data_IF_852124424375
#
_entry.id   IF_852124424375
#
_cell.length_a   1.000
_cell.length_b   1.000
_cell.length_c   1.000
_cell.angle_alpha   90.00
_cell.angle_beta   90.00
_cell.angle_gamma   90.00
#
_symmetry.space_group_name_H-M   'P 1'
#
loop_
_entity.id
_entity.type
_entity.pdbx_description
1 polymer ?
#
# COMPACT_ATOMS: atom_id res chain seq x y z
N UNK A 1 17.32 4.33 -21.08
CA UNK A 1 18.46 4.47 -22.09
C UNK A 1 19.46 3.24 -22.79
N UNK A 2 18.95 2.81 -23.87
CA UNK A 2 20.25 1.53 -23.86
C UNK A 2 21.48 1.79 -24.42
N UNK A 3 22.70 1.33 -23.63
CA UNK A 3 23.84 1.96 -24.16
C UNK A 3 24.05 0.69 -25.57
N UNK A 4 24.77 1.47 -26.49
CA UNK A 4 25.06 0.42 -27.27
C UNK A 4 26.90 0.02 -26.75
N UNK A 5 27.26 -1.78 -27.39
CA UNK A 5 28.67 -1.75 -26.98
C UNK A 5 29.34 -0.64 -26.64
N UNK A 6 29.44 -0.49 -28.63
CA UNK A 6 30.60 0.79 -28.75
C UNK A 6 30.83 1.84 -27.66
N UNK A 7 29.84 2.39 -27.43
CA UNK A 7 29.39 3.80 -26.47
C UNK A 7 30.32 3.49 -25.27
N UNK A 8 30.05 1.82 -24.64
CA UNK A 8 30.93 1.37 -23.73
C UNK A 8 32.47 1.39 -23.39
N UNK A 9 32.64 1.23 -25.01
CA UNK A 9 34.01 0.35 -24.97
C UNK A 9 34.93 2.16 -24.91
N UNK A 10 33.79 3.12 -25.47
CA UNK A 10 34.63 4.86 -25.70
C UNK A 10 34.63 5.42 -24.56
N UNK A 11 33.76 5.21 -23.55
CA UNK A 11 33.59 5.44 -21.96
C UNK A 11 34.96 4.84 -21.44
N UNK A 12 35.23 3.32 -21.68
CA UNK A 12 36.61 2.73 -20.77
C UNK A 12 37.80 3.61 -21.61
N UNK A 13 37.76 4.01 -22.61
CA UNK A 13 39.37 4.48 -23.27
C UNK A 13 39.16 5.45 -23.03
N UNK A 14 38.57 6.19 -22.39
CA UNK A 14 38.23 7.99 -22.20
C UNK A 14 38.59 7.83 -20.50
N UNK A 15 38.62 6.62 -19.72
CA UNK A 15 38.53 6.95 -18.58
C UNK A 15 37.27 7.08 -17.52
N UNK A 16 36.10 7.03 -18.49
CA UNK A 16 35.03 7.39 -18.01
C UNK A 16 34.10 5.90 -17.27
N UNK A 17 34.42 6.77 -15.47
CA UNK A 17 33.40 5.29 -15.24
C UNK A 17 31.97 5.55 -15.34
N UNK A 18 31.11 4.75 -15.90
CA UNK A 18 29.79 4.59 -15.69
C UNK A 18 29.19 3.97 -14.80
N UNK A 19 29.03 5.03 -13.77
CA UNK A 19 27.96 5.05 -12.75
C UNK A 19 26.53 4.72 -13.36
N UNK A 20 25.82 3.53 -12.81
CA UNK A 20 24.51 3.25 -13.09
C UNK A 20 23.95 4.47 -12.05
N UNK A 21 23.69 5.93 -12.51
CA UNK A 21 23.32 6.80 -11.25
C UNK A 21 21.90 6.41 -11.48
N UNK A 22 21.46 6.14 -10.18
CA UNK A 22 19.24 6.18 -10.05
C UNK A 22 19.18 8.00 -10.39
N UNK A 23 18.63 8.05 -11.80
CA UNK A 23 18.25 9.30 -11.69
C UNK A 23 17.43 9.62 -10.76
N UNK A 24 18.23 10.89 -9.86
CA UNK A 24 16.84 11.91 -9.30
C UNK A 24 15.85 12.29 -10.10
N UNK A 25 14.94 11.18 -10.16
CA UNK A 25 13.27 11.67 -10.53
C UNK A 25 13.13 12.90 -9.91
N UNK A 26 12.45 13.97 -10.63
CA UNK A 26 11.82 14.71 -10.06
C UNK A 26 10.70 13.99 -9.39
N UNK A 27 10.21 14.43 -8.25
CA UNK A 27 8.78 13.82 -7.38
C UNK A 27 7.63 13.30 -8.24
N UNK A 28 7.54 12.16 -9.07
CA UNK A 28 6.57 12.06 -9.29
C UNK A 28 5.12 12.36 -8.30
N UNK A 29 4.44 12.95 -8.69
CA UNK A 29 3.55 13.21 -7.92
C UNK A 29 2.50 12.13 -7.70
N UNK A 30 2.80 11.77 -6.51
CA UNK A 30 2.32 9.95 -6.18
C UNK A 30 0.78 9.82 -6.66
N UNK A 31 0.10 9.66 -7.68
CA UNK A 31 -1.29 9.72 -8.04
C UNK A 31 -1.89 8.81 -7.12
N UNK A 32 -3.19 9.40 -6.25
CA UNK A 32 -3.82 8.65 -5.06
C UNK A 32 -4.98 7.98 -6.32
N UNK A 33 -5.40 6.83 -5.92
CA UNK A 33 -6.47 6.41 -6.39
C UNK A 33 -7.39 6.21 -5.88
N UNK A 34 -8.76 6.76 -5.47
CA UNK A 34 -9.84 6.96 -4.56
C UNK A 34 -10.54 5.81 -4.89
N UNK A 35 -11.04 4.95 -3.93
CA UNK A 35 -12.07 3.48 -4.37
C UNK A 35 -13.20 4.04 -3.14
N UNK A 36 -14.06 3.35 -3.64
CA UNK A 36 -15.38 3.28 -2.51
C UNK A 36 -16.07 1.94 -2.33
N UNK A 37 -16.63 1.23 -1.43
CA UNK A 37 -17.46 -0.14 -1.83
C UNK A 37 -17.80 -0.02 -0.92
N UNK A 38 -18.80 -1.06 -0.83
CA UNK A 38 -20.17 -0.93 0.52
C UNK A 38 -20.04 -0.46 1.30
N UNK A 39 -19.95 1.03 1.37
CA UNK A 39 -20.60 2.41 2.19
C UNK A 39 -22.63 2.38 1.78
N UNK A 40 -23.07 2.70 3.60
CA UNK A 40 -23.75 3.82 3.61
C UNK A 40 -23.96 4.99 2.57
N UNK A 41 -25.15 5.77 2.84
CA UNK A 41 -24.94 7.34 2.07
C UNK A 41 -24.02 8.13 2.74
N UNK A 42 -23.74 8.96 1.61
CA UNK A 42 -22.22 9.99 2.04
C UNK A 42 -20.76 9.68 1.40
N UNK A 43 -20.69 8.35 1.12
CA UNK A 43 -19.09 7.70 0.68
C UNK A 43 -18.76 8.88 -0.56
N UNK A 44 -19.28 8.90 -1.62
CA UNK A 44 -19.50 9.47 -3.18
C UNK A 44 -19.13 10.79 -2.82
N UNK A 45 -19.49 11.62 -1.70
CA UNK A 45 -19.13 12.93 -1.39
C UNK A 45 -18.18 13.62 -0.60
N UNK A 46 -17.94 12.47 0.25
CA UNK A 46 -16.85 12.17 1.18
C UNK A 46 -15.68 11.72 0.00
N UNK A 47 -15.27 11.16 -1.09
CA UNK A 47 -14.79 11.30 -2.32
C UNK A 47 -14.52 12.16 -2.95
N UNK A 48 -15.51 12.57 -3.21
CA UNK A 48 -15.09 13.88 -3.81
C UNK A 48 -14.85 15.10 -3.22
N UNK A 49 -14.72 15.34 -1.81
CA UNK A 49 -14.36 15.83 -1.64
C UNK A 49 -12.59 15.73 -1.17
N UNK A 50 -12.26 14.76 -0.92
CA UNK A 50 -10.75 13.95 -0.86
C UNK A 50 -10.35 14.65 -2.39
N UNK A 51 -10.78 13.98 -3.45
CA UNK A 51 -10.34 14.15 -4.76
C UNK A 51 -10.56 16.03 -5.53
N UNK A 52 -11.00 16.75 -4.57
CA UNK A 52 -10.54 18.25 -4.56
C UNK A 52 -9.37 18.44 -4.43
N UNK A 53 -9.61 17.98 -2.47
CA UNK A 53 -8.29 18.73 -2.00
C UNK A 53 -6.84 18.08 -2.49
N UNK A 54 -6.87 16.95 -3.42
CA UNK A 54 -5.66 16.22 -3.65
C UNK A 54 -5.37 16.17 -4.77
N UNK A 55 -4.25 16.71 -5.39
CA UNK A 55 -4.25 16.88 -6.88
C UNK A 55 -3.79 15.62 -7.23
N UNK A 56 -4.05 15.05 -8.67
CA UNK A 56 -4.02 13.74 -9.41
C UNK A 56 -4.50 12.88 -8.47
N UNK A 57 -6.03 13.11 -7.92
CA UNK A 57 -6.26 11.75 -7.76
C UNK A 57 -7.02 11.45 -9.03
N UNK A 58 -7.57 9.96 -9.08
CA UNK A 58 -7.77 9.06 -9.93
C UNK A 58 -9.22 8.38 -8.63
N UNK A 59 -10.51 8.44 -9.11
CA UNK A 59 -11.60 8.42 -8.69
C UNK A 59 -11.40 6.58 -9.40
N UNK A 60 -11.91 5.82 -8.81
CA UNK A 60 -12.41 4.18 -9.56
C UNK A 60 -14.10 4.09 -9.51
N UNK A 61 -14.37 3.45 -10.17
CA UNK A 61 -16.29 3.48 -10.22
C UNK A 61 -16.21 2.08 -9.01
N UNK A 62 -17.30 2.63 -8.44
CA UNK A 62 -17.99 2.02 -7.30
C UNK A 62 -18.32 0.85 -7.71
N UNK A 63 -17.69 0.10 -6.88
CA UNK A 63 -18.12 -1.83 -6.94
C UNK A 63 -18.16 -2.22 -5.50
N UNK A 64 -18.21 -4.01 -6.27
CA UNK A 64 -17.85 -4.84 -4.95
C UNK A 64 -16.68 -4.48 -3.90
N UNK A 65 -16.25 -4.62 -2.99
CA UNK A 65 -15.25 -4.73 -2.17
C UNK A 65 -14.44 -5.11 -2.98
N UNK A 66 -14.23 -6.36 -3.04
CA UNK A 66 -12.96 -7.48 -3.94
C UNK A 66 -12.74 -6.58 -5.27
N UNK A 67 -13.52 -5.95 -5.73
CA UNK A 67 -12.90 -5.61 -7.43
C UNK A 67 -12.62 -4.54 -6.85
N UNK A 68 -12.65 -3.28 -5.88
CA UNK A 68 -12.35 -2.24 -5.96
C UNK A 68 -10.75 -2.08 -5.08
N UNK A 69 -10.68 -3.27 -4.39
CA UNK A 69 -9.32 -3.56 -3.94
C UNK A 69 -8.60 -4.44 -4.78
N UNK A 70 -8.61 -4.84 -5.99
CA UNK A 70 -7.81 -5.75 -6.84
C UNK A 70 -7.51 -4.45 -7.50
N UNK A 71 -8.58 -3.25 -7.93
CA UNK A 71 -8.03 -2.66 -8.92
C UNK A 71 -6.97 -1.37 -8.30
N UNK A 72 -7.03 -1.29 -6.73
CA UNK A 72 -6.26 -0.26 -5.98
C UNK A 72 -4.86 -1.06 -6.15
N UNK A 73 -4.74 -2.15 -5.89
CA UNK A 73 -3.28 -3.43 -6.25
C UNK A 73 -2.99 -3.56 -7.11
N UNK A 74 -3.66 -3.34 -8.62
CA UNK A 74 -3.00 -2.97 -9.73
C UNK A 74 -2.40 -1.40 -9.83
N UNK A 75 -3.31 -0.72 -9.21
CA UNK A 75 -2.34 1.34 -9.71
C UNK A 75 -1.43 1.13 -8.82
N UNK A 76 -1.73 0.70 -7.34
CA UNK A 76 -0.49 0.86 -6.41
C UNK A 76 0.73 0.17 -6.78
N UNK A 77 0.21 -1.02 -7.13
CA UNK A 77 1.68 -1.76 -8.10
C UNK A 77 2.31 -1.25 -9.01
N UNK A 78 1.69 -1.09 -10.35
CA UNK A 78 2.35 -0.70 -11.35
C UNK A 78 2.42 0.81 -11.54
N UNK A 79 1.40 1.61 -11.29
CA UNK A 79 1.81 3.23 -10.82
C UNK A 79 2.65 3.59 -9.84
N UNK A 80 2.86 2.87 -8.70
CA UNK A 80 3.33 3.35 -7.89
C UNK A 80 2.62 4.30 -7.19
N UNK A 81 1.36 4.60 -7.43
CA UNK A 81 0.09 5.46 -6.82
C UNK A 81 0.11 4.91 -5.39
N UNK A 82 -0.57 5.93 -4.53
CA UNK A 82 -0.84 5.48 -2.64
C UNK A 82 -2.60 5.30 -3.23
N UNK A 83 -3.27 4.60 -2.23
CA UNK A 83 -4.44 4.31 -2.07
C UNK A 83 -5.38 4.31 -1.19
N UNK A 84 -6.49 5.21 -1.54
CA UNK A 84 -7.40 5.46 -0.19
C UNK A 84 -8.92 4.77 -0.81
N UNK A 85 -9.65 3.97 0.15
CA UNK A 85 -10.58 3.56 0.31
C UNK A 85 -11.62 3.36 1.50
N UNK A 86 -12.46 4.35 0.37
CA UNK A 86 -13.68 4.48 1.70
C UNK A 86 -15.02 2.86 1.57
N UNK A 87 -14.92 2.63 2.67
CA UNK A 87 -15.64 1.19 3.19
C UNK A 87 -16.52 1.39 4.20
N UNK A 88 -17.50 0.95 4.54
CA UNK A 88 -18.65 0.21 6.14
C UNK A 88 -17.56 -0.57 6.75
N UNK A 89 -16.87 -1.42 5.99
CA UNK A 89 -16.21 -2.73 6.75
C UNK A 89 -15.07 -2.40 6.80
N UNK A 90 -14.36 -1.51 7.12
CA UNK A 90 -12.50 -1.14 7.37
C UNK A 90 -11.90 -2.44 7.76
N UNK A 91 -12.22 -3.03 8.86
CA UNK A 91 -11.90 -4.34 9.28
C UNK A 91 -11.67 -5.60 7.98
N UNK A 92 -12.68 -5.83 7.23
CA UNK A 92 -12.83 -6.77 6.10
C UNK A 92 -11.76 -6.54 5.15
N UNK A 93 -11.77 -5.25 4.76
CA UNK A 93 -11.09 -4.56 3.56
C UNK A 93 -9.89 -4.55 3.71
N UNK A 94 -9.14 -4.40 5.12
CA UNK A 94 -7.93 -4.32 5.30
C UNK A 94 -7.10 -6.07 4.97
N UNK A 95 -8.52 -6.95 5.93
CA UNK A 95 -7.49 -8.69 5.28
C UNK A 95 -7.56 -8.40 3.95
N UNK A 96 -8.50 -7.99 3.02
CA UNK A 96 -8.05 -8.33 2.13
C UNK A 96 -7.48 -8.14 1.35
N UNK A 97 -7.03 -6.68 1.40
CA UNK A 97 -6.31 -5.72 1.01
C UNK A 97 -4.79 -6.06 1.18
N UNK A 98 -4.64 -6.57 2.42
CA UNK A 98 -3.15 -7.18 2.71
C UNK A 98 -2.92 -8.52 2.06
N UNK A 99 -3.69 -9.05 1.35
CA UNK A 99 -3.32 -10.06 0.85
C UNK A 99 -2.67 -9.91 -0.47
N UNK A 100 -2.70 -8.74 -0.83
CA UNK A 100 -1.88 -8.89 -2.11
C UNK A 100 -0.50 -8.08 -1.55
N UNK A 101 0.96 -8.75 -2.51
CA UNK A 101 2.13 -8.26 -2.07
C UNK A 101 2.38 -6.99 -2.42
N UNK A 102 1.87 -6.21 -3.25
CA UNK A 102 1.93 -4.95 -3.47
C UNK A 102 1.52 -3.67 -3.04
N UNK A 103 0.17 -3.98 -1.50
CA UNK A 103 -0.43 -3.72 -0.71
C UNK A 103 0.14 -3.38 0.75
N UNK A 104 0.46 -2.46 1.64
CA UNK A 104 0.15 -2.29 3.02
C UNK A 104 -0.71 -1.31 3.66
N UNK A 105 -1.85 -2.01 3.78
CA UNK A 105 -3.35 -1.12 4.05
C UNK A 105 -3.55 -1.13 5.70
N UNK A 106 -3.38 0.09 5.85
CA UNK A 106 -4.01 0.02 7.57
C UNK A 106 -5.03 1.12 7.74
N UNK A 107 -5.76 0.80 8.83
CA UNK A 107 -6.93 1.42 9.16
C UNK A 107 -7.02 2.23 10.68
N UNK A 108 -7.40 2.97 11.15
CA UNK A 108 -7.88 3.20 12.10
C UNK A 108 -9.16 4.42 12.45
N UNK A 109 -9.43 4.35 13.93
CA UNK A 109 -10.63 5.19 13.77
C UNK A 109 -10.75 7.00 13.93
N UNK A 110 -9.52 7.43 14.10
CA UNK A 110 -9.12 9.06 14.06
C UNK A 110 -7.79 8.96 13.25
N UNK A 111 -7.52 10.74 12.89
CA UNK A 111 -6.63 11.08 11.98
C UNK A 111 -5.34 10.91 12.26
N UNK A 112 -5.34 11.04 13.75
CA UNK A 112 -3.14 10.75 14.36
C UNK A 112 -3.13 9.39 14.53
N UNK A 113 -4.02 8.48 14.90
CA UNK A 113 -3.20 7.53 14.86
C UNK A 113 -3.46 6.26 13.08
N UNK A 114 -4.44 6.80 12.51
CA UNK A 114 -4.72 6.76 11.44
C UNK A 114 -3.05 7.13 10.75
N UNK A 115 -2.57 8.33 10.59
CA UNK A 115 -1.41 8.89 9.98
C UNK A 115 0.06 7.95 10.55
N UNK A 116 -0.35 8.00 12.12
CA UNK A 116 1.11 7.32 12.95
C UNK A 116 1.50 5.60 12.44
N UNK A 117 0.27 4.96 11.91
CA UNK A 117 -0.12 3.38 11.18
C UNK A 117 0.41 3.61 10.36
N UNK A 118 0.06 4.37 9.45
CA UNK A 118 0.85 4.88 7.98
C UNK A 118 1.92 5.13 8.34
N UNK A 119 2.86 5.66 8.94
CA UNK A 119 4.58 5.93 9.13
C UNK A 119 4.65 4.69 9.43
N UNK A 120 4.59 3.87 10.78
CA UNK A 120 5.09 2.56 11.15
C UNK A 120 4.92 1.89 10.06
N UNK A 121 4.50 1.52 9.41
CA UNK A 121 4.45 0.10 8.30
C UNK A 121 4.37 0.92 6.79
N UNK A 122 4.83 1.66 6.84
CA UNK A 122 5.19 2.20 5.82
C UNK A 122 3.78 1.82 4.20
N UNK A 123 2.57 2.31 4.83
CA UNK A 123 1.42 1.68 4.38
C UNK A 123 1.67 3.20 3.33
N UNK A 124 1.04 1.95 2.04
CA UNK A 124 0.47 2.58 0.88
C UNK A 124 -0.92 2.66 0.42
N UNK A 125 -1.66 1.73 1.33
CA UNK A 125 -3.31 2.40 1.40
C UNK A 125 -3.85 2.83 2.60
N UNK A 126 -4.68 3.52 2.59
CA UNK A 126 -5.41 3.91 3.22
C UNK A 126 -6.83 3.33 3.44
N UNK A 127 -7.58 2.85 4.67
CA UNK A 127 -8.93 2.02 4.94
C UNK A 127 -9.60 2.46 5.62
N UNK A 128 -10.93 3.65 5.38
CA UNK A 128 -11.39 4.09 6.08
C UNK A 128 -13.09 3.76 6.39
N UNK A 129 -13.51 4.10 7.35
CA UNK A 129 -15.02 4.05 7.25
C UNK A 129 -15.18 6.10 7.58
N UNK A 130 -15.61 6.69 6.69
CA UNK A 130 -16.05 7.73 6.58
C UNK A 130 -17.34 8.32 7.43
N UNK A 131 -17.28 7.91 8.33
CA UNK A 131 -18.67 8.15 9.16
C UNK A 131 -18.20 8.03 10.36
N UNK A 132 -16.79 7.46 10.45
CA UNK A 132 -15.81 7.74 12.00
C UNK A 132 -15.08 8.86 12.15
N UNK A 133 -14.84 9.64 11.11
CA UNK A 133 -14.17 10.57 11.13
C UNK A 133 -15.21 12.19 10.69
N UNK A 134 -14.81 13.05 11.29
CA UNK A 134 -15.33 14.24 10.96
C UNK A 134 -14.71 14.93 9.56
N UNK A 135 -15.66 15.70 8.74
CA UNK A 135 -15.95 16.35 7.57
C UNK A 135 -14.04 16.77 7.24
N UNK A 136 -14.03 18.07 7.99
CA UNK A 136 -12.23 17.96 7.37
C UNK A 136 -11.42 17.47 8.48
N UNK A 137 -11.23 16.42 8.93
CA UNK A 137 -10.51 15.71 9.62
C UNK A 137 -9.21 14.74 8.55
N UNK A 138 -10.83 13.92 7.85
CA UNK A 138 -10.00 13.12 6.96
C UNK A 138 -9.52 13.75 5.30
N UNK A 139 -10.27 14.71 5.25
CA UNK A 139 -9.67 15.79 3.79
C UNK A 139 -8.20 15.59 3.96
N UNK A 140 -7.95 16.97 5.41
CA UNK A 140 -6.40 16.82 5.74
C UNK A 140 -5.74 15.52 6.05
N UNK A 141 -6.48 14.19 6.26
CA UNK A 141 -5.40 13.15 6.77
C UNK A 141 -5.04 12.53 5.31
N UNK A 142 -5.66 12.96 4.37
CA UNK A 142 -5.88 12.66 2.84
C UNK A 142 -4.68 13.33 2.41
N UNK A 143 -4.53 14.31 2.39
CA UNK A 143 -3.81 15.61 2.02
C UNK A 143 -2.36 14.84 2.60
N UNK A 144 -2.11 15.43 4.02
CA UNK A 144 -0.85 14.59 4.45
C UNK A 144 -0.32 13.29 4.35
N UNK A 145 -1.17 12.43 3.92
CA UNK A 145 -0.65 11.56 2.89
C UNK A 145 0.02 10.98 1.64
N UNK A 146 -0.90 12.16 1.26
CA UNK A 146 -0.66 12.17 -0.45
C UNK A 146 0.84 12.79 -0.73
N UNK A 147 1.04 13.69 0.69
CA UNK A 147 2.67 14.86 0.25
C UNK A 147 3.43 14.36 1.09
N UNK A 148 2.99 12.84 2.00
CA UNK A 148 4.02 11.75 2.42
C UNK A 148 4.99 11.18 1.79
N UNK A 149 6.14 10.64 1.46
CA UNK A 149 6.77 9.99 0.72
C UNK A 149 6.89 8.55 1.46
N UNK A 150 6.25 7.50 1.33
CA UNK A 150 6.31 5.97 1.41
C UNK A 150 7.68 5.85 1.81
N UNK A 151 7.76 5.55 3.58
CA UNK A 151 9.48 5.70 3.75
C UNK A 151 10.02 4.02 3.91
N UNK A 152 10.67 3.84 4.27
CA UNK A 152 11.00 1.91 4.58
C UNK A 152 10.93 1.46 5.14
N UNK A 153 10.49 0.42 4.16
CA UNK A 153 9.39 -0.62 5.11
C UNK A 153 10.06 -1.10 5.95
N UNK A 154 9.53 -1.70 7.10
CA UNK A 154 10.14 -2.11 8.93
C UNK A 154 10.77 -3.52 8.32
N UNK A 155 12.02 -3.99 8.58
CA UNK A 155 12.40 -5.59 8.05
C UNK A 155 11.37 -6.64 8.91
N UNK A 156 10.17 -6.30 9.51
CA UNK A 156 9.67 -7.63 10.01
C UNK A 156 8.33 -7.71 9.00
N UNK A 157 8.13 -7.03 7.89
CA UNK A 157 7.10 -6.49 6.78
C UNK A 157 8.16 -7.09 5.19
N UNK A 158 9.24 -7.09 5.84
CA UNK A 158 10.28 -7.30 4.39
C UNK A 158 10.27 -8.98 4.34
N UNK A 159 9.89 -9.53 4.99
CA UNK A 159 10.47 -11.26 4.69
C UNK A 159 9.21 -11.90 4.74
N UNK A 160 7.86 -11.42 4.47
CA UNK A 160 6.86 -12.51 4.17
C UNK A 160 6.34 -12.82 2.45
N UNK A 161 7.59 -12.49 1.71
CA UNK A 161 7.30 -12.89 0.30
C UNK A 161 8.23 -14.00 0.31
N UNK A 162 8.73 -14.93 0.70
CA UNK A 162 8.88 -15.94 1.10
C UNK A 162 8.42 -17.21 1.08
N UNK A 163 7.16 -17.51 -0.55
CA UNK A 163 7.12 -18.56 -0.63
C UNK A 163 6.61 -19.74 0.01
N UNK A 164 5.21 -19.88 0.58
CA UNK A 164 4.65 -20.84 0.57
C UNK A 164 4.23 -21.44 -0.34
N UNK A 165 5.25 -22.34 -1.45
CA UNK A 165 4.93 -22.94 -2.78
C UNK A 165 3.70 -24.31 -1.98
N UNK A 166 2.50 -24.47 -2.44
CA UNK A 166 1.39 -25.03 -2.03
C UNK A 166 2.39 -26.33 -2.99
N UNK A 167 2.75 -27.66 -1.61
CA UNK A 167 3.18 -28.62 -2.04
C UNK A 167 2.45 -29.64 -3.01
N UNK A 168 2.95 -29.61 -4.31
CA UNK A 168 2.47 -30.86 -5.20
C UNK A 168 3.55 -32.36 -4.71
N UNK A 169 2.86 -33.10 -4.16
CA UNK A 169 2.78 -34.31 -3.97
C UNK A 169 2.46 -34.76 -2.63
N UNK A 170 2.08 -36.04 -3.11
CA UNK A 170 1.72 -37.14 -2.24
C UNK A 170 1.51 -37.38 -0.90
N UNK A 171 0.03 -38.31 -1.18
CA UNK A 171 -0.40 -38.92 0.39
C UNK A 171 0.69 -39.27 1.11
N UNK A 172 0.19 -39.52 2.46
CA UNK A 172 0.67 -40.05 3.71
C UNK A 172 1.33 -39.25 4.82
N UNK A 173 1.08 -39.20 5.59
CA UNK A 173 1.08 -38.79 7.34
C UNK A 173 0.87 -37.59 7.76
N UNK A 174 0.04 -37.39 8.72
CA UNK A 174 -0.12 -36.83 9.93
C UNK A 174 0.52 -36.52 10.70
N UNK A 175 1.31 -35.10 10.84
CA UNK A 175 1.93 -34.85 12.26
C UNK A 175 1.44 -33.31 12.50
N UNK A 176 0.53 -33.01 13.46
CA UNK A 176 0.18 -31.88 13.66
C UNK A 176 1.44 -31.02 14.74
N UNK A 177 1.26 -29.87 14.04
CA UNK A 177 2.37 -28.95 14.93
C UNK A 177 2.41 -28.19 16.38
N UNK A 178 2.87 -29.30 17.22
CA UNK A 178 2.77 -28.41 18.65
C UNK A 178 3.10 -26.99 18.97
N UNK A 179 2.34 -26.23 18.92
CA UNK A 179 2.55 -24.82 19.10
C UNK A 179 2.88 -24.75 21.06
N UNK A 180 4.06 -24.89 21.37
CA UNK A 180 4.38 -25.32 22.86
C UNK A 180 4.41 -23.65 23.06
N UNK A 181 3.56 -23.35 23.97
CA UNK A 181 3.05 -22.13 24.66
C UNK A 181 3.99 -21.97 25.64
N UNK A 182 4.82 -21.31 25.90
CA UNK A 182 6.13 -20.87 26.91
C UNK A 182 5.64 -19.75 28.00
N UNK A 183 5.10 -20.18 28.65
CA UNK A 183 4.72 -18.59 30.16
C UNK A 183 5.78 -18.98 30.78
N UNK A 184 6.48 -17.91 31.07
CA UNK A 184 7.48 -17.59 32.43
C UNK A 184 6.34 -17.40 33.79
N UNK A 185 6.29 -17.95 34.75
CA UNK A 185 6.14 -17.68 35.90
C UNK A 185 7.32 -17.55 36.93
N UNK A 186 7.60 -16.89 37.40
CA UNK A 186 8.74 -16.74 38.78
C UNK A 186 8.57 -15.47 39.23
N UNK A 187 8.35 -14.92 40.31
CA UNK A 187 8.31 -15.25 41.70
C UNK A 187 6.81 -15.06 42.66
#
# INVERSE_FOLDING_TARGET
>A
AVITPSARDHAREAGIELVRGSVIQPPVHSTIVIGQADCLANASSRAAGIARAVAGTQQLPASGLADVVAAIALHVGRDGAKGVLLTGRPAAAVVLANRFSSLRAVTARDAATLLAAAAQCAANVLIIHPQEFASGALERACVEFASRDTGVIPNELSGLSSSCTPASGSTESHQPCNCNANSPHST
#
